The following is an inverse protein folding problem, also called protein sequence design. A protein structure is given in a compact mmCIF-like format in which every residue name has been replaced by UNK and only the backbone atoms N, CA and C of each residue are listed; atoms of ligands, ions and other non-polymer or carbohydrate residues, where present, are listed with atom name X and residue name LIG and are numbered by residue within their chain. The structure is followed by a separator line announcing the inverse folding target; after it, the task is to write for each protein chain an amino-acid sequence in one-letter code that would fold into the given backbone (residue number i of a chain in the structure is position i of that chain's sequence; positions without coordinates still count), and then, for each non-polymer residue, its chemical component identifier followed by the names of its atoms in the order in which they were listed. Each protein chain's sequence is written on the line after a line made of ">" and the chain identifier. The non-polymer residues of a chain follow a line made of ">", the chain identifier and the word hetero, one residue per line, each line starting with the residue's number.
data_IF_748840541984
#
_entry.id   IF_748840541984
#
_cell.length_a   1.000
_cell.length_b   1.000
_cell.length_c   1.000
_cell.angle_alpha   90.00
_cell.angle_beta   90.00
_cell.angle_gamma   90.00
#
_symmetry.space_group_name_H-M   'P 1'
#
loop_
_entity.id
_entity.type
_entity.pdbx_description
1 polymer ?
#
# COMPACT_ATOMS: atom_id res chain seq x y z
N UNK A 1 -9.65 1.91 -20.72
CA UNK A 1 -9.35 1.60 -19.66
C UNK A 1 -9.49 0.54 -18.84
N UNK A 2 -8.14 0.24 -18.40
CA UNK A 2 -7.72 -1.25 -17.60
C UNK A 2 -8.00 -0.46 -16.00
N UNK A 3 -9.00 -1.04 -15.28
CA UNK A 3 -9.55 -0.78 -14.02
C UNK A 3 -8.75 -1.28 -13.12
N UNK A 4 -7.58 -0.77 -12.47
CA UNK A 4 -7.20 -1.79 -11.02
C UNK A 4 -8.01 -1.55 -9.85
N UNK A 5 -8.87 -0.75 -9.65
CA UNK A 5 -10.15 -0.19 -8.39
C UNK A 5 -11.58 0.14 -9.04
N UNK A 6 -12.15 -0.98 -8.47
CA UNK A 6 -13.40 -0.71 -9.20
C UNK A 6 -14.50 -0.44 -8.32
N UNK A 7 -14.92 0.42 -7.65
CA UNK A 7 -15.71 0.90 -6.95
C UNK A 7 -15.54 0.46 -5.71
N UNK A 8 -14.44 0.36 -5.32
CA UNK A 8 -13.77 0.16 -4.16
C UNK A 8 -14.62 0.66 -2.77
N UNK A 9 -15.47 0.49 -1.66
CA UNK A 9 -16.22 0.73 -1.23
C UNK A 9 -14.87 1.73 0.54
N UNK A 10 -15.58 2.44 0.66
CA UNK A 10 -14.97 3.38 2.26
C UNK A 10 -15.73 3.19 2.73
N UNK A 11 -15.42 3.15 4.18
CA UNK A 11 -16.55 3.75 5.15
C UNK A 11 -16.37 5.21 5.93
N UNK A 12 -17.64 5.70 6.48
CA UNK A 12 -17.43 7.07 7.19
C UNK A 12 -17.72 6.47 8.79
N UNK A 13 -17.74 5.24 8.81
CA UNK A 13 -17.78 4.71 10.43
C UNK A 13 -16.07 3.63 11.02
N UNK A 14 -16.31 3.97 12.46
CA UNK A 14 -14.47 2.94 12.31
C UNK A 14 -15.38 2.10 12.16
N UNK A 15 -14.19 0.93 12.09
CA UNK A 15 -14.14 -0.55 10.98
C UNK A 15 -12.90 -1.37 11.68
N UNK A 16 -12.67 -2.33 11.54
CA UNK A 16 -11.72 -3.54 11.37
C UNK A 16 -11.01 -4.14 10.00
N UNK A 17 -9.99 -4.00 9.75
CA UNK A 17 -9.37 -4.80 8.85
C UNK A 17 -8.70 -6.25 9.47
N UNK A 18 -9.17 -7.12 8.60
CA UNK A 18 -8.06 -8.14 9.11
C UNK A 18 -6.89 -8.87 8.01
N UNK A 19 -6.00 -8.91 8.68
CA UNK A 19 -4.84 -9.31 8.47
C UNK A 19 -3.91 -10.50 9.08
N UNK A 20 -3.28 -11.63 7.84
CA UNK A 20 -2.52 -12.85 8.88
C UNK A 20 -3.19 -13.05 10.10
N UNK A 21 -4.67 -12.91 10.12
CA UNK A 21 -5.51 -13.07 11.50
C UNK A 21 -5.13 -12.43 12.35
N UNK A 22 -4.79 -11.34 12.93
CA UNK A 22 -4.68 -9.96 13.31
C UNK A 22 -6.04 -8.89 13.20
N UNK A 23 -6.65 -8.65 14.07
CA UNK A 23 -7.73 -7.72 13.70
C UNK A 23 -7.04 -5.81 13.60
N UNK A 24 -6.76 -5.11 12.91
CA UNK A 24 -6.53 -3.92 13.01
C UNK A 24 -7.91 -2.69 12.87
N UNK A 25 -8.02 -1.86 13.92
CA UNK A 25 -8.83 -0.96 13.89
C UNK A 25 -8.33 0.40 13.02
N UNK A 26 -9.40 0.80 12.02
CA UNK A 26 -9.33 1.22 11.40
C UNK A 26 -10.09 2.67 11.70
N UNK A 27 -10.08 4.03 11.60
CA UNK A 27 -11.09 5.21 11.82
C UNK A 27 -11.64 5.35 10.69
N UNK A 28 -12.96 6.31 10.65
CA UNK A 28 -13.50 6.56 9.73
C UNK A 28 -12.85 7.09 8.52
N UNK A 29 -13.17 6.98 7.35
CA UNK A 29 -12.92 7.70 5.94
C UNK A 29 -11.30 7.01 5.61
N UNK A 30 -10.65 6.57 5.85
CA UNK A 30 -9.37 5.85 5.27
C UNK A 30 -10.30 4.79 4.24
N UNK A 31 -9.64 4.88 2.74
CA UNK A 31 -9.48 4.30 1.87
C UNK A 31 -8.35 3.53 1.93
N UNK A 32 -9.21 2.27 2.28
CA UNK A 32 -8.42 0.74 2.53
C UNK A 32 -8.05 0.11 1.53
N UNK A 33 -6.83 0.02 0.36
CA UNK A 33 -6.77 -0.71 -0.57
C UNK A 33 -6.48 -1.95 -0.33
N UNK A 34 -5.71 -3.11 -0.99
CA UNK A 34 -4.60 -4.40 -1.30
C UNK A 34 -3.81 -4.43 -1.57
N UNK A 35 -2.29 -4.11 -1.65
CA UNK A 35 -1.14 -4.50 -1.78
C UNK A 35 -0.82 -5.87 -1.30
N UNK A 36 0.91 -6.29 -2.56
CA UNK A 36 1.48 -6.58 -2.50
C UNK A 36 2.74 -6.50 -2.38
N UNK A 37 3.65 -6.97 -1.71
CA UNK A 37 5.51 -6.53 -1.76
C UNK A 37 6.08 -7.73 -1.70
N UNK A 38 6.96 -7.22 -2.90
CA UNK A 38 8.31 -8.21 -3.35
C UNK A 38 9.44 -7.90 -3.58
N UNK A 39 10.55 -8.70 -3.96
CA UNK A 39 11.96 -7.78 -4.18
C UNK A 39 12.41 -7.00 -5.42
N UNK A 40 12.71 -6.31 -5.60
CA UNK A 40 12.70 -5.69 -6.65
C UNK A 40 12.93 -6.60 -7.82
N UNK A 41 12.35 -5.92 -9.65
CA UNK A 41 12.69 -6.30 -10.99
C UNK A 41 11.31 -8.10 -10.93
N UNK A 42 10.80 -8.33 -9.73
CA UNK A 42 10.08 -9.50 -9.57
C UNK A 42 9.06 -9.14 -11.14
N UNK A 43 9.12 -10.14 -11.89
CA UNK A 43 7.92 -9.90 -13.65
C UNK A 43 6.97 -10.70 -13.73
N UNK A 44 6.78 -11.38 -12.16
CA UNK A 44 4.95 -11.99 -12.14
C UNK A 44 5.50 -12.01 -10.30
N UNK A 45 4.07 -11.85 -9.97
CA UNK A 45 3.81 -11.93 -8.51
C UNK A 45 3.52 -13.32 -8.16
N UNK A 46 4.70 -13.91 -7.03
CA UNK A 46 4.35 -15.08 -6.90
C UNK A 46 3.10 -15.45 -5.92
N UNK A 47 2.27 -16.61 -6.55
CA UNK A 47 0.69 -17.23 -5.52
C UNK A 47 1.41 -17.04 -4.17
N UNK A 48 2.42 -17.14 -3.44
CA UNK A 48 2.57 -17.37 -2.17
C UNK A 48 2.70 -16.05 -1.74
N UNK A 49 2.64 -14.86 -2.43
CA UNK A 49 2.80 -13.22 -1.85
C UNK A 49 1.30 -12.50 -1.33
N UNK A 50 1.50 -12.95 0.10
CA UNK A 50 -0.21 -12.54 0.74
C UNK A 50 -0.58 -10.89 -0.45
N UNK A 51 -1.78 -10.88 -0.05
CA UNK A 51 -1.90 -8.74 0.05
C UNK A 51 -2.10 -8.76 1.40
N UNK A 52 -1.62 -7.39 1.39
CA UNK A 52 -1.70 -6.67 3.32
C UNK A 52 -2.76 -5.55 2.49
N UNK A 53 -3.42 -5.20 3.86
CA UNK A 53 -3.97 -3.64 3.25
C UNK A 53 -3.12 -2.32 3.62
N UNK A 54 -3.28 -1.33 2.96
CA UNK A 54 -2.63 -0.04 3.45
C UNK A 54 -3.67 0.82 3.13
N UNK A 55 -3.35 1.94 3.76
CA UNK A 55 -4.00 3.08 3.24
C UNK A 55 -4.05 4.34 2.23
N UNK A 56 -4.77 4.23 1.18
CA UNK A 56 -4.49 5.18 0.08
C UNK A 56 -4.80 6.81 0.76
N UNK A 57 -3.70 7.31 1.01
CA UNK A 57 -3.33 8.58 1.49
C UNK A 57 -3.15 9.59 0.58
N UNK A 58 -3.61 10.70 -0.32
CA UNK A 58 -3.67 11.30 -1.03
C UNK A 58 -2.67 12.76 -0.62
N UNK A 59 -2.33 12.92 0.92
CA UNK A 59 -1.72 13.43 1.37
C UNK A 59 -0.45 13.47 1.74
N UNK A 60 -0.34 12.32 1.61
CA UNK A 60 1.42 11.51 1.17
C UNK A 60 2.04 11.33 0.22
N UNK A 61 3.34 12.15 0.49
CA UNK A 61 3.91 12.64 -0.90
C UNK A 61 4.84 11.89 -1.47
N UNK A 62 4.85 10.37 -0.25
CA UNK A 62 6.00 9.67 -0.70
C UNK A 62 4.98 8.54 -1.72
N UNK A 63 5.87 7.09 -2.16
CA UNK A 63 5.12 6.35 -2.75
C UNK A 63 4.66 5.55 -2.52
N UNK A 64 5.16 4.58 -1.23
CA UNK A 64 5.05 3.38 -0.38
C UNK A 64 5.80 4.15 0.82
N UNK A 65 5.19 3.49 2.27
CA UNK A 65 5.99 3.63 3.09
C UNK A 65 5.22 2.31 4.29
N UNK A 66 5.90 1.60 4.89
CA UNK A 66 5.65 0.48 6.03
C UNK A 66 6.41 0.10 7.47
N UNK A 67 6.15 0.11 8.36
CA UNK A 67 6.53 -0.24 9.38
C UNK A 67 7.46 -1.69 9.14
N UNK A 68 8.41 -1.75 9.71
CA UNK A 68 9.58 -2.75 9.67
C UNK A 68 8.85 -4.47 10.23
N UNK A 69 8.34 -4.10 11.00
CA UNK A 69 7.16 -4.98 11.75
C UNK A 69 6.00 -5.37 11.27
N UNK A 70 5.65 -4.83 10.48
CA UNK A 70 4.76 -4.99 9.27
C UNK A 70 4.76 -5.78 8.40
N UNK A 71 6.25 -5.53 7.61
CA UNK A 71 6.85 -5.83 6.99
C UNK A 71 7.44 -7.56 7.00
N UNK A 72 7.69 -7.88 8.12
CA UNK A 72 8.39 -8.76 8.35
C UNK A 72 6.56 -9.81 8.97
N UNK A 73 6.11 -9.32 9.83
CA UNK A 73 4.73 -10.05 9.77
C UNK A 73 4.01 -10.36 8.92
N UNK A 74 3.52 -9.48 7.86
CA UNK A 74 2.75 -9.84 6.46
C UNK A 74 2.70 -10.18 5.54
N UNK A 75 4.55 -10.13 5.58
CA UNK A 75 4.93 -10.05 3.79
C UNK A 75 5.71 -11.61 4.16
N UNK A 76 6.93 -11.92 5.40
CA UNK A 76 7.74 -12.35 5.67
C UNK A 76 8.94 -12.06 5.30
N UNK A 77 9.30 -10.51 4.16
CA UNK A 77 10.53 -10.02 4.11
C UNK A 77 11.00 -9.21 4.99
N UNK A 78 12.20 -8.85 5.02
CA UNK A 78 13.23 -8.44 6.02
C UNK A 78 13.89 -6.80 5.46
N UNK A 79 13.75 -6.00 5.79
CA UNK A 79 14.56 -5.00 5.79
C UNK A 79 15.96 -5.30 4.89
N UNK A 80 16.61 -6.06 5.56
CA UNK A 80 17.99 -5.89 5.75
C UNK A 80 18.59 -6.88 4.33
N UNK A 81 17.08 -7.42 4.08
CA UNK A 81 17.29 -8.29 2.58
C UNK A 81 16.75 -7.41 1.38
N UNK A 82 16.47 -6.61 1.38
CA UNK A 82 16.10 -5.16 0.40
C UNK A 82 17.29 -4.44 0.37
N UNK A 83 17.73 -4.19 -1.26
CA UNK A 83 18.97 -3.37 -1.28
C UNK A 83 18.17 -1.82 -0.85
N UNK A 84 19.55 -0.97 0.26
CA UNK A 84 18.95 -0.03 0.25
C UNK A 84 19.58 1.15 -0.80
N UNK A 85 18.21 1.92 -0.92
CA UNK A 85 18.46 3.27 -1.93
C UNK A 85 18.74 4.39 -1.31
N UNK A 86 19.44 4.47 0.02
CA UNK A 86 19.62 5.58 0.75
C UNK A 86 18.60 6.07 1.59
N UNK A 87 19.08 7.39 2.57
CA UNK A 87 18.28 8.14 3.04
C UNK A 87 17.71 8.75 2.69
N UNK A 88 16.08 9.32 3.11
CA UNK A 88 15.00 10.37 2.86
C UNK A 88 14.40 10.61 4.04
N UNK A 89 13.91 12.00 4.25
CA UNK A 89 13.58 12.60 5.57
C UNK A 89 11.68 12.54 4.66
N UNK A 90 11.16 11.88 5.60
CA UNK A 90 9.77 11.82 5.94
C UNK A 90 8.98 11.92 6.90
N UNK A 91 7.88 13.17 7.19
CA UNK A 91 7.68 13.21 8.35
C UNK A 91 8.50 13.74 9.38
N UNK A 92 9.34 14.83 9.15
CA UNK A 92 10.82 15.19 9.42
C UNK A 92 11.31 13.91 10.17
N UNK A 93 11.20 12.83 9.83
CA UNK A 93 12.56 11.92 10.49
C UNK A 93 13.40 11.24 9.13
N UNK A 94 14.53 10.37 9.20
CA UNK A 94 15.29 10.42 7.87
C UNK A 94 15.58 8.85 8.28
N UNK A 95 14.65 8.51 7.52
CA UNK A 95 13.95 6.68 6.65
C UNK A 95 15.06 6.57 5.41
N UNK A 96 15.58 5.09 5.81
CA UNK A 96 16.24 4.48 4.71
C UNK A 96 15.24 4.31 3.49
N UNK A 97 15.66 3.91 2.45
CA UNK A 97 14.43 3.74 0.99
C UNK A 97 15.15 2.10 0.94
N UNK A 98 14.57 1.58 0.47
CA UNK A 98 14.81 0.20 0.11
C UNK A 98 13.92 -0.06 -1.68
N UNK A 99 14.63 -0.87 -2.21
CA UNK A 99 13.93 -1.46 -3.72
C UNK A 99 13.46 -2.77 -3.25
N UNK A 100 12.09 -2.39 -3.57
CA UNK A 100 11.30 -3.50 -3.25
C UNK A 100 10.04 -2.77 -4.79
N UNK A 101 9.16 -3.99 -5.22
CA UNK A 101 7.88 -4.03 -6.27
C UNK A 101 6.79 -3.54 -5.06
N UNK A 102 6.00 -3.01 -5.55
CA UNK A 102 4.70 -2.77 -5.03
C UNK A 102 3.89 -2.95 -5.85
N UNK A 103 2.42 -3.90 -5.59
CA UNK A 103 1.68 -4.21 -6.52
C UNK A 103 0.14 -3.94 -5.35
N UNK A 104 -0.71 -3.37 -6.60
CA UNK A 104 -1.98 -3.24 -5.87
C UNK A 104 -3.02 -4.38 -6.40
N UNK A 105 -3.47 -4.89 -5.35
CA UNK A 105 -4.13 -5.75 -5.54
C UNK A 105 -5.84 -5.19 -6.24
N UNK A 106 -5.91 -5.93 -7.54
CA UNK A 106 -7.48 -5.65 -7.81
C UNK A 106 -8.42 -6.01 -7.28
N UNK A 107 -9.58 -5.28 -7.15
CA UNK A 107 -10.39 -5.75 -6.09
C UNK A 107 -11.54 -5.76 -6.96
N UNK A 108 -12.53 -7.33 -6.46
CA UNK A 108 -13.71 -7.48 -7.31
C UNK A 108 -14.45 -6.50 -7.24
N UNK A 109 -15.66 -5.68 -8.32
CA UNK A 109 -16.22 -4.31 -8.28
C UNK A 109 -16.85 -4.64 -7.19
N UNK A 110 -16.86 -3.44 -6.28
CA UNK A 110 -17.91 -2.68 -4.59
C UNK A 110 -17.27 -4.12 -3.85
N UNK A 111 -16.35 -4.60 -3.98
CA UNK A 111 -15.78 -5.21 -2.89
C UNK A 111 -14.76 -4.71 -2.28
N UNK A 112 -13.77 -5.01 -1.05
CA UNK A 112 -13.07 -4.08 -0.64
C UNK A 112 -12.12 -5.55 -0.61
N UNK A 113 -12.36 -7.16 0.16
CA UNK A 113 -11.30 -7.71 0.22
C UNK A 113 -11.72 -9.18 -0.30
N UNK A 114 -12.60 -8.69 -1.21
CA UNK A 114 -12.50 -9.82 -2.66
C UNK A 114 -11.40 -9.12 -3.74
N UNK A 115 -10.89 -10.33 -3.98
CA UNK A 115 -9.87 -9.98 -5.31
C UNK A 115 -9.72 -10.35 -6.69
N UNK A 116 -9.67 -9.55 -7.41
CA UNK A 116 -8.93 -10.06 -8.88
C UNK A 116 -8.26 -10.83 -8.89
N UNK A 117 -7.74 -12.29 -10.07
CA UNK A 117 -6.48 -12.55 -10.44
C UNK A 117 -5.83 -11.27 -10.94
N UNK A 118 -4.34 -11.19 -11.09
CA UNK A 118 -3.15 -11.01 -11.49
C UNK A 118 -3.13 -9.05 -11.15
N UNK A 119 -2.37 -8.69 -9.76
CA UNK A 119 -1.87 -7.05 -9.51
C UNK A 119 -1.76 -6.54 -10.47
N UNK A 120 -1.64 -5.18 -10.08
CA UNK A 120 -1.62 -4.09 -11.17
C UNK A 120 0.22 -3.35 -10.64
N UNK A 121 1.43 -4.01 -11.01
CA UNK A 121 3.08 -3.58 -10.69
C UNK A 121 2.43 -1.70 -10.68
N UNK A 122 2.90 -1.70 -9.76
CA UNK A 122 3.25 -0.20 -9.17
C UNK A 122 4.71 0.28 -9.42
N UNK A 123 5.11 1.08 -10.46
CA UNK A 123 6.66 1.96 -10.66
C UNK A 123 6.84 2.45 -8.90
N UNK A 124 7.99 2.56 -8.30
CA UNK A 124 8.21 2.93 -7.60
C UNK A 124 9.24 3.51 -7.38
N UNK A 125 10.05 4.61 -7.99
CA UNK A 125 11.47 4.89 -8.51
C UNK A 125 11.94 4.90 -7.37
N UNK A 126 11.71 5.74 -6.23
CA UNK A 126 12.48 5.86 -5.05
C UNK A 126 11.79 4.63 -3.76
N UNK A 127 11.63 3.70 -4.70
CA UNK A 127 11.15 2.25 -3.49
C UNK A 127 10.17 3.06 -2.52
N UNK A 128 10.56 1.93 -1.46
CA UNK A 128 9.51 1.79 -0.34
C UNK A 128 10.60 2.11 0.76
N UNK A 129 9.42 2.80 1.54
CA UNK A 129 10.50 3.39 3.29
C UNK A 129 10.05 2.62 4.12
N UNK A 130 11.10 2.34 5.07
CA UNK A 130 10.59 1.13 6.16
C UNK A 130 11.13 1.64 7.09
N UNK A 131 9.84 2.06 8.46
CA UNK A 131 9.62 2.74 9.64
C UNK A 131 11.04 2.05 10.34
N UNK A 132 12.03 1.87 11.23
CA UNK A 132 13.10 0.56 11.78
C UNK A 132 11.87 0.51 13.04
N UNK A 133 11.96 -0.93 13.84
CA UNK A 133 11.39 -1.22 14.84
C UNK A 133 12.35 -1.02 16.03
N UNK A 134 13.57 -0.60 15.87
CA UNK A 134 14.35 -0.19 16.84
C UNK A 134 14.71 0.74 17.38
N UNK A 135 13.90 2.20 16.92
CA UNK A 135 13.50 3.52 17.16
C UNK A 135 12.39 3.81 17.63
N UNK A 136 11.88 4.83 18.34
CA UNK A 136 10.81 4.78 18.51
C UNK A 136 10.36 6.26 18.23
N UNK A 137 10.18 5.68 17.25
CA UNK A 137 9.42 6.70 15.73
C UNK A 137 8.49 6.31 15.58
N UNK A 138 7.24 7.12 15.54
CA UNK A 138 6.06 6.97 15.17
C UNK A 138 5.83 6.74 14.32
N UNK A 139 5.65 5.46 13.47
CA UNK A 139 5.18 4.33 12.55
C UNK A 139 3.99 4.63 12.11
N UNK A 140 3.30 4.09 10.86
CA UNK A 140 1.53 4.12 10.71
C UNK A 140 1.41 3.09 10.90
N UNK A 141 0.07 2.76 11.58
CA UNK A 141 -1.30 2.16 11.84
C UNK A 141 -0.95 0.97 10.95
N UNK A 142 -1.31 1.24 9.48
CA UNK A 142 -1.21 0.47 8.55
C UNK A 142 -0.22 1.04 7.27
N UNK A 143 0.06 0.17 6.42
CA UNK A 143 1.34 1.11 5.18
C UNK A 143 0.34 2.17 4.73
N UNK A 144 1.11 3.29 4.47
CA UNK A 144 0.62 3.88 3.38
C UNK A 144 1.25 4.03 1.73
N UNK A 145 -0.31 4.19 0.94
CA UNK A 145 0.30 4.00 0.04
C UNK A 145 0.01 5.86 -0.87
N UNK A 146 0.85 6.75 -1.06
CA UNK A 146 1.03 7.75 -1.21
C UNK A 146 0.36 8.11 -2.48
N UNK A 147 0.16 9.71 -2.89
CA UNK A 147 0.09 10.41 -3.98
C UNK A 147 0.90 9.98 -5.49
N UNK A 148 2.14 9.89 -4.56
CA UNK A 148 3.25 9.78 -5.38
C UNK A 148 2.97 8.72 -6.32
N UNK A 149 2.59 7.49 -5.64
CA UNK A 149 2.30 6.28 -6.44
C UNK A 149 1.32 6.32 -7.58
N UNK A 150 0.59 7.26 -7.12
CA UNK A 150 -0.35 7.17 -8.41
C UNK A 150 0.10 8.07 -9.35
N UNK A 151 0.71 9.32 -9.49
CA UNK A 151 1.45 10.16 -9.90
C UNK A 151 2.26 9.44 -11.12
N UNK A 152 3.48 9.03 -10.41
CA UNK A 152 4.52 8.01 -11.19
C UNK A 152 4.15 6.85 -12.15
N UNK A 153 2.69 6.26 -12.08
CA UNK A 153 1.87 5.22 -12.78
C UNK A 153 0.68 6.16 -13.72
N UNK A 154 0.87 7.51 -13.57
CA UNK A 154 -0.01 8.01 -14.79
C UNK A 154 -1.58 7.16 -14.57
N UNK A 155 -1.85 6.77 -12.87
CA UNK A 155 -2.74 6.49 -12.69
C UNK A 155 -4.30 7.73 -12.82
N UNK A 156 -5.40 7.32 -13.17
CA UNK A 156 -6.25 8.22 -12.68
C UNK A 156 -7.50 7.56 -11.04
N UNK A 157 -7.45 8.55 -10.39
CA UNK A 157 -7.89 8.09 -9.28
C UNK A 157 -9.21 8.90 -8.93
N UNK A 158 -10.47 8.41 -8.54
CA UNK A 158 -11.56 9.39 -8.89
C UNK A 158 -12.15 8.57 -7.24
N UNK A 159 -12.54 9.81 -6.53
CA UNK A 159 -13.07 9.68 -5.08
C UNK A 159 -14.44 10.29 -5.27
N UNK A 160 -15.78 9.42 -4.73
CA UNK A 160 -17.17 9.39 -5.28
C UNK A 160 -17.61 9.65 -3.28
N UNK A 161 -17.48 10.90 -2.96
CA UNK A 161 -17.99 11.07 -1.54
C UNK A 161 -19.67 10.52 -1.48
N UNK A 162 -20.46 10.70 -2.50
CA UNK A 162 -21.68 10.53 -2.55
C UNK A 162 -22.59 9.34 -2.59
N UNK A 163 -21.33 8.33 -2.82
CA UNK A 163 -21.93 6.77 -2.73
C UNK A 163 -20.84 6.08 -1.90
N UNK A 164 -20.10 6.77 -1.24
CA UNK A 164 -18.49 6.09 -0.65
C UNK A 164 -17.44 5.56 -1.08
N UNK A 165 -17.18 5.58 -2.77
CA UNK A 165 -16.63 4.54 -3.79
C UNK A 165 -15.64 5.68 -3.87
N UNK A 166 -14.57 4.67 -4.32
CA UNK A 166 -13.46 4.66 -5.10
C UNK A 166 -12.68 4.09 -6.71
N UNK A 167 -12.24 4.80 -7.37
CA UNK A 167 -11.97 3.63 -8.54
C UNK A 167 -10.25 4.25 -9.00
N UNK A 168 -9.42 3.24 -9.47
CA UNK A 168 -8.03 3.89 -9.90
C UNK A 168 -7.87 2.99 -11.46
N UNK A 169 -7.57 3.64 -12.17
CA UNK A 169 -7.36 3.40 -13.63
C UNK A 169 -6.13 3.41 -13.95
N UNK A 170 -5.91 2.42 -15.14
CA UNK A 170 -4.37 2.78 -15.92
C UNK A 170 -5.40 3.52 -17.08
N UNK A 171 -3.86 4.59 -17.71
CA UNK A 171 -4.89 5.42 -19.11
C UNK A 171 -4.77 4.05 -20.27
#
# INVERSE_FOLDING_TARGET
>A
MNKILDQLPYSNERGLVLVQGQSIPVMAHPIIVWVAISVKDTIRLPESVSCIPAILDTGNTFGFSIAESQLIEWTGLRADSLEVLGPMLINRQELNRHAADVWLCRNQRGKRDVFQDEPFRLELRDGIAIYPSDRPIASPRLPLLGLRAIDENGLRCTINGKNRRVSLSAS
#
